data_IF_123046248922
#
_entry.id   IF_123046248922
#
_cell.length_a   1.000
_cell.length_b   1.000
_cell.length_c   1.000
_cell.angle_alpha   90.00
_cell.angle_beta   90.00
_cell.angle_gamma   90.00
#
_symmetry.space_group_name_H-M   'P 1'
#
loop_
_entity.id
_entity.type
_entity.pdbx_description
1 polymer ?
#
# COMPACT_ATOMS: atom_id res chain seq x y z
N UNK A 1 -7.68 7.27 41.02
CA UNK A 1 -8.66 7.28 40.98
C UNK A 1 -9.10 8.97 40.68
N UNK A 2 -9.19 9.24 39.40
CA UNK A 2 -9.19 10.32 39.04
C UNK A 2 -10.66 11.16 39.21
N UNK A 3 -10.51 12.30 39.53
CA UNK A 3 -11.50 13.47 40.49
C UNK A 3 -12.98 13.49 39.32
N UNK A 4 -13.55 13.66 39.77
CA UNK A 4 -14.65 14.07 39.18
C UNK A 4 -14.93 14.84 39.74
N UNK A 5 -15.09 16.43 39.14
CA UNK A 5 -15.27 17.55 39.94
C UNK A 5 -17.19 17.56 38.73
N UNK A 6 -17.97 17.76 40.07
CA UNK A 6 -19.23 17.88 39.64
C UNK A 6 -19.52 19.40 40.30
N UNK A 7 -20.01 20.19 38.97
CA UNK A 7 -20.33 21.44 39.63
C UNK A 7 -22.36 21.53 39.17
N UNK A 8 -23.09 21.91 40.14
CA UNK A 8 -24.69 21.73 40.09
C UNK A 8 -25.32 23.22 39.29
N UNK A 9 -27.01 22.75 39.28
CA UNK A 9 -27.93 23.30 38.90
C UNK A 9 -27.47 24.16 37.83
N UNK A 10 -28.50 23.45 36.67
CA UNK A 10 -29.25 23.92 35.68
C UNK A 10 -29.68 22.72 34.91
N UNK A 11 -30.75 23.04 33.95
CA UNK A 11 -31.41 21.66 33.69
C UNK A 11 -30.79 21.31 32.21
N UNK A 12 -29.70 21.38 32.30
CA UNK A 12 -28.35 21.55 30.98
C UNK A 12 -27.57 20.13 32.17
N UNK A 13 -27.78 19.04 31.13
CA UNK A 13 -27.54 17.86 31.69
C UNK A 13 -25.40 18.24 32.03
N UNK A 14 -24.63 17.55 33.13
CA UNK A 14 -23.90 17.59 33.65
C UNK A 14 -22.57 16.69 32.44
N UNK A 15 -21.92 17.60 32.18
CA UNK A 15 -20.57 17.57 31.02
C UNK A 15 -19.64 17.15 31.79
N UNK A 16 -19.29 15.84 31.46
CA UNK A 16 -17.83 15.04 31.89
C UNK A 16 -16.67 15.30 30.48
N UNK A 17 -15.50 15.92 31.05
CA UNK A 17 -14.52 16.33 30.24
C UNK A 17 -13.26 15.02 30.67
N UNK A 18 -12.63 14.62 29.37
CA UNK A 18 -11.52 14.39 29.88
C UNK A 18 -9.98 14.95 29.74
N UNK A 19 -9.96 15.35 30.95
CA UNK A 19 -8.13 15.85 31.02
C UNK A 19 -7.39 15.36 30.15
N UNK A 20 -7.26 13.55 29.86
CA UNK A 20 -5.84 12.82 29.11
C UNK A 20 -5.98 13.65 27.81
N UNK A 21 -7.46 13.63 26.93
CA UNK A 21 -7.66 13.32 25.85
C UNK A 21 -8.80 14.72 25.29
N UNK A 22 -8.99 15.24 26.15
CA UNK A 22 -9.69 16.38 25.63
C UNK A 22 -11.30 16.10 25.11
N UNK A 23 -11.75 14.99 25.77
CA UNK A 23 -12.80 14.23 24.98
C UNK A 23 -14.02 14.47 26.31
N UNK A 24 -15.14 15.32 25.70
CA UNK A 24 -16.29 15.78 26.63
C UNK A 24 -17.36 14.62 26.13
N UNK A 25 -18.32 14.37 27.58
CA UNK A 25 -19.67 13.71 26.95
C UNK A 25 -20.86 13.88 28.06
N UNK A 26 -22.03 13.98 27.73
CA UNK A 26 -23.02 13.88 28.63
C UNK A 26 -23.71 12.86 29.56
N UNK A 27 -23.25 11.79 29.69
CA UNK A 27 -23.73 10.41 29.79
C UNK A 27 -22.50 9.74 30.76
N UNK A 28 -22.47 8.83 31.65
CA UNK A 28 -21.86 8.25 32.91
C UNK A 28 -21.58 6.75 31.75
N UNK A 29 -22.31 6.45 30.93
CA UNK A 29 -22.20 5.38 30.26
C UNK A 29 -21.53 5.60 29.04
N UNK A 30 -21.26 6.66 28.48
CA UNK A 30 -20.35 7.34 27.74
C UNK A 30 -18.91 7.41 27.91
N UNK A 31 -18.89 8.03 28.80
CA UNK A 31 -17.43 8.21 29.76
C UNK A 31 -16.92 6.43 30.27
N UNK A 32 -17.67 5.56 30.17
CA UNK A 32 -17.35 4.05 30.90
C UNK A 32 -16.67 3.51 29.61
N UNK A 33 -17.24 3.87 28.32
CA UNK A 33 -16.86 3.38 27.03
C UNK A 33 -15.62 4.11 26.72
N UNK A 34 -15.42 5.41 26.76
CA UNK A 34 -14.38 6.16 26.78
C UNK A 34 -12.95 5.68 27.32
N UNK A 35 -13.29 5.36 29.17
CA UNK A 35 -11.99 5.01 29.29
C UNK A 35 -11.72 3.81 29.51
N UNK A 36 -12.37 2.75 28.56
CA UNK A 36 -12.08 1.61 27.96
C UNK A 36 -11.57 1.36 26.52
N UNK A 37 -11.77 3.06 26.03
CA UNK A 37 -11.02 2.51 24.66
C UNK A 37 -9.49 2.50 24.57
N UNK A 38 -9.08 1.73 23.24
CA UNK A 38 -7.83 1.71 23.18
C UNK A 38 -6.78 2.76 23.12
N UNK A 39 -7.26 4.20 22.42
CA UNK A 39 -7.17 4.75 22.32
C UNK A 39 -6.89 5.86 23.78
N UNK A 40 -7.74 5.74 24.64
CA UNK A 40 -7.24 6.12 26.19
C UNK A 40 -6.89 5.41 27.27
N UNK A 41 -6.71 4.38 27.02
CA UNK A 41 -5.81 3.28 27.74
C UNK A 41 -4.00 2.95 27.06
N UNK A 42 -3.92 3.79 25.68
CA UNK A 42 -2.24 3.60 25.46
C UNK A 42 -1.94 5.20 26.05
N UNK A 43 -0.51 4.80 26.88
CA UNK A 43 0.21 5.72 27.06
C UNK A 43 0.56 7.11 26.30
N UNK A 44 0.59 6.13 25.01
CA UNK A 44 0.93 7.33 23.98
C UNK A 44 -0.34 8.15 23.56
N UNK A 45 -0.89 9.49 23.74
CA UNK A 45 -1.52 9.98 23.34
C UNK A 45 -1.62 10.22 21.52
N UNK A 46 -1.60 9.44 20.79
CA UNK A 46 -1.07 9.80 19.40
C UNK A 46 -1.54 8.43 19.01
N UNK A 47 -1.57 9.09 17.40
CA UNK A 47 -1.50 7.69 16.50
C UNK A 47 -0.27 7.36 16.13
N UNK A 48 0.51 6.16 17.00
CA UNK A 48 1.49 5.32 16.60
C UNK A 48 1.55 5.49 14.83
N UNK A 49 2.13 6.68 14.52
CA UNK A 49 2.20 6.52 12.67
C UNK A 49 4.04 5.89 12.75
N UNK A 50 3.52 4.50 12.61
CA UNK A 50 4.68 3.50 12.05
C UNK A 50 6.08 4.49 12.53
N UNK A 51 6.90 3.92 13.65
CA UNK A 51 7.72 4.10 13.68
C UNK A 51 7.82 2.84 15.55
N UNK A 52 7.21 1.83 15.67
CA UNK A 52 7.65 0.63 15.84
C UNK A 52 8.94 0.52 15.26
N UNK A 53 9.91 1.43 15.68
CA UNK A 53 11.26 0.09 15.95
C UNK A 53 11.11 -0.26 16.96
N UNK A 54 10.94 -1.51 16.74
CA UNK A 54 10.28 -2.36 18.20
C UNK A 54 11.35 -2.42 18.93
N UNK A 55 11.50 -2.03 20.40
CA UNK A 55 12.54 -2.61 20.85
C UNK A 55 12.47 -4.64 21.03
N UNK A 56 13.70 -4.57 21.14
CA UNK A 56 13.91 -6.21 20.76
C UNK A 56 14.21 -7.23 19.60
N UNK A 57 15.34 -7.32 19.29
CA UNK A 57 15.77 -8.39 17.81
C UNK A 57 16.87 -7.35 16.90
N UNK A 58 17.97 -7.89 17.23
CA UNK A 58 19.21 -7.16 16.34
C UNK A 58 18.22 -7.30 14.59
N UNK A 59 18.60 -5.73 14.40
CA UNK A 59 18.41 -5.40 13.11
C UNK A 59 19.33 -5.63 11.90
N UNK A 60 19.46 -6.36 11.95
CA UNK A 60 20.32 -7.16 10.76
C UNK A 60 19.38 -6.41 9.51
N UNK A 61 19.63 -5.56 8.80
CA UNK A 61 18.64 -5.04 8.09
C UNK A 61 18.32 -6.64 6.74
N UNK A 62 17.49 -6.66 6.35
CA UNK A 62 17.22 -7.51 5.96
C UNK A 62 17.44 -8.26 4.27
N UNK A 63 17.00 -6.98 4.03
CA UNK A 63 16.48 -6.11 2.44
C UNK A 63 17.73 -5.43 2.05
N UNK A 64 18.40 -6.82 0.99
CA UNK A 64 19.86 -5.86 0.56
C UNK A 64 19.51 -5.20 -1.11
N UNK A 65 19.39 -4.13 -1.50
CA UNK A 65 19.89 -3.94 -3.38
C UNK A 65 20.55 -4.87 -3.18
N UNK A 66 20.58 -5.19 -5.08
CA UNK A 66 21.72 -5.35 -6.34
C UNK A 66 22.91 -4.21 -5.64
N UNK A 67 23.22 -3.11 -5.71
CA UNK A 67 23.56 -1.98 -5.47
C UNK A 67 24.66 -1.74 -3.75
N UNK A 68 24.38 -3.14 -3.05
CA UNK A 68 25.02 -3.59 -1.66
C UNK A 68 24.19 -2.38 -0.62
N UNK A 69 22.73 -1.72 -1.12
CA UNK A 69 22.20 -0.46 -0.09
C UNK A 69 21.30 -1.60 1.04
N UNK A 70 21.70 -1.62 2.04
CA UNK A 70 20.49 -2.10 3.67
C UNK A 70 19.24 -1.32 3.67
N UNK A 71 18.07 -2.11 3.60
CA UNK A 71 16.65 -1.85 3.86
C UNK A 71 16.11 -2.21 5.23
N UNK A 72 15.53 -1.58 5.96
CA UNK A 72 15.12 -2.34 7.08
C UNK A 72 13.42 -2.93 6.52
N UNK A 73 12.89 -2.44 5.58
CA UNK A 73 11.44 -2.89 5.26
C UNK A 73 11.33 -3.07 3.33
N UNK A 74 11.00 -3.79 3.35
CA UNK A 74 10.40 -4.14 1.40
C UNK A 74 10.33 -2.89 1.52
N UNK A 75 9.34 -2.25 1.83
CA UNK A 75 8.63 -0.73 1.33
C UNK A 75 10.18 -0.07 1.09
N UNK A 76 11.46 0.17 2.00
CA UNK A 76 12.55 0.98 1.66
C UNK A 76 13.05 0.62 0.65
N UNK A 77 13.22 -0.94 0.49
CA UNK A 77 14.21 -1.19 -1.06
C UNK A 77 13.04 -0.88 -1.98
N UNK A 78 11.65 -0.93 -2.10
CA UNK A 78 11.30 -0.91 -3.17
C UNK A 78 11.04 0.72 -3.56
N UNK A 79 10.99 2.07 -3.30
CA UNK A 79 11.30 3.18 -3.50
C UNK A 79 12.35 3.56 -3.42
N UNK A 80 13.77 2.62 -3.26
CA UNK A 80 15.06 2.69 -3.55
C UNK A 80 15.14 2.09 -4.73
N UNK A 81 14.41 1.02 -5.15
CA UNK A 81 14.59 0.31 -6.34
C UNK A 81 13.83 1.34 -7.38
N UNK A 82 12.87 2.07 -7.20
CA UNK A 82 12.28 2.56 -7.98
C UNK A 82 12.68 4.23 -8.77
N UNK A 83 13.63 4.79 -7.46
CA UNK A 83 13.77 6.30 -7.89
C UNK A 83 15.32 5.91 -7.80
N UNK A 84 16.48 4.70 -7.59
CA UNK A 84 17.65 4.93 -8.09
C UNK A 84 18.26 5.19 -9.19
N UNK A 85 19.60 5.94 -9.33
CA UNK A 85 20.26 6.57 -10.36
C UNK A 85 21.33 5.44 -11.04
N UNK A 86 21.54 4.30 -9.74
CA UNK A 86 22.52 3.67 -10.45
C UNK A 86 22.21 2.69 -11.27
N UNK A 87 22.51 2.20 -12.57
CA UNK A 87 22.60 1.41 -13.58
C UNK A 87 22.03 0.09 -12.97
N UNK A 88 22.75 -0.32 -11.92
CA UNK A 88 22.49 -1.72 -11.17
C UNK A 88 21.25 -2.30 -10.27
N UNK A 89 20.81 -0.93 -9.99
CA UNK A 89 19.22 -0.99 -9.25
C UNK A 89 18.15 -0.71 -10.01
N UNK A 90 18.76 0.01 -11.77
CA UNK A 90 17.62 -0.32 -12.61
C UNK A 90 17.63 -1.68 -13.33
N UNK A 91 17.53 -2.71 -12.81
CA UNK A 91 16.74 -3.88 -13.09
C UNK A 91 15.67 -3.19 -13.87
N UNK A 92 15.84 -2.06 -15.34
CA UNK A 92 15.01 -1.86 -16.18
C UNK A 92 14.19 -3.16 -16.07
N UNK A 93 12.68 -2.90 -15.64
CA UNK A 93 11.67 -4.15 -16.19
C UNK A 93 11.54 -4.22 -17.24
N UNK A 94 12.12 -4.98 -17.93
CA UNK A 94 12.43 -5.47 -19.37
C UNK A 94 10.63 -5.64 -19.22
N UNK A 95 9.79 -4.45 -19.54
CA UNK A 95 8.66 -4.59 -20.12
C UNK A 95 9.12 -5.65 -21.36
N UNK A 96 7.97 -6.42 -21.45
CA UNK A 96 8.50 -7.40 -22.96
C UNK A 96 8.53 -6.54 -23.81
N UNK A 97 9.15 -6.51 -24.78
CA UNK A 97 9.50 -5.88 -25.49
C UNK A 97 8.52 -5.59 -26.50
N UNK A 98 7.60 -4.96 -26.32
CA UNK A 98 6.25 -4.93 -26.98
C UNK A 98 5.94 -4.96 -28.26
N UNK A 99 7.55 -4.18 -28.74
CA UNK A 99 8.04 -4.13 -29.78
C UNK A 99 8.16 -4.90 -30.69
N UNK A 100 8.96 -6.16 -30.39
CA UNK A 100 8.86 -7.54 -30.47
C UNK A 100 8.18 -8.12 -30.55
N UNK A 101 7.14 -8.30 -29.80
CA UNK A 101 5.61 -8.92 -29.61
C UNK A 101 4.77 -8.40 -30.65
N UNK A 102 4.71 -7.52 -30.96
CA UNK A 102 3.97 -6.37 -31.80
C UNK A 102 4.64 -7.19 -33.59
N UNK A 103 5.80 -6.99 -33.28
CA UNK A 103 6.38 -7.27 -35.11
C UNK A 103 6.22 -8.97 -35.08
N UNK A 104 6.38 -9.86 -33.76
CA UNK A 104 5.86 -11.51 -34.40
C UNK A 104 4.22 -11.38 -34.95
N UNK A 105 3.62 -10.83 -34.09
CA UNK A 105 2.13 -10.99 -34.48
C UNK A 105 2.27 -10.06 -35.73
N UNK A 106 2.43 -9.52 -36.17
CA UNK A 106 2.55 -9.00 -37.40
C UNK A 106 2.73 -9.62 -38.39
N UNK A 107 4.11 -10.46 -38.32
CA UNK A 107 4.59 -11.63 -39.13
C UNK A 107 3.97 -12.40 -39.53
N UNK A 108 3.34 -13.25 -38.16
CA UNK A 108 1.94 -14.06 -38.30
C UNK A 108 1.42 -13.85 -39.08
N UNK A 109 0.50 -12.85 -38.91
CA UNK A 109 -0.63 -11.96 -39.46
C UNK A 109 -0.44 -12.06 -41.14
N UNK A 110 0.36 -11.90 -41.56
CA UNK A 110 1.22 -11.76 -42.88
C UNK A 110 1.49 -13.23 -43.61
N UNK A 111 1.94 -13.90 -43.15
CA UNK A 111 1.81 -15.66 -43.13
C UNK A 111 0.20 -15.95 -43.13
N UNK A 112 -0.22 -15.89 -42.48
CA UNK A 112 -2.30 -16.10 -42.31
C UNK A 112 -2.76 -15.41 -43.37
N UNK A 113 -2.61 -14.35 -43.79
CA UNK A 113 -3.09 -13.39 -45.14
C UNK A 113 -2.70 -14.20 -46.54
N UNK A 114 -1.09 -14.61 -46.65
CA UNK A 114 -0.12 -15.39 -47.62
C UNK A 114 -0.98 -16.39 -47.92
N UNK A 115 -1.33 -17.85 -46.52
CA UNK A 115 -2.00 -19.13 -47.13
C UNK A 115 -3.48 -18.84 -47.71
N UNK A 116 -4.32 -17.37 -46.71
CA UNK A 116 -5.49 -17.55 -47.61
C UNK A 116 -5.63 -17.00 -48.93
N UNK A 117 -4.57 -16.21 -49.81
CA UNK A 117 -4.89 -15.90 -50.78
C UNK A 117 -4.37 -17.18 -51.22
N UNK A 118 -3.12 -17.88 -51.20
CA UNK A 118 -3.44 -18.93 -51.93
C UNK A 118 -4.77 -20.38 -52.00
N UNK A 119 -5.02 -20.45 -51.37
CA UNK A 119 -6.45 -20.97 -51.17
C UNK A 119 -7.66 -20.34 -51.89
N UNK A 120 -7.19 -18.73 -52.10
CA UNK A 120 -8.47 -18.89 -53.03
C UNK A 120 -7.96 -18.26 -54.35
N UNK A 121 -6.65 -18.69 -54.73
CA UNK A 121 -6.71 -18.60 -56.19
C UNK A 121 -6.47 -20.04 -56.33
N UNK A 122 -6.27 -21.06 -55.36
CA UNK A 122 -6.54 -22.42 -55.81
C UNK A 122 -7.88 -22.90 -56.03
N UNK A 123 -9.06 -22.05 -55.36
CA UNK A 123 -10.48 -22.79 -55.48
C UNK A 123 -11.02 -21.87 -56.83
N UNK A 124 -10.42 -20.63 -57.48
CA UNK A 124 -10.81 -20.50 -58.54
C UNK A 124 -10.15 -20.91 -59.75
N UNK A 125 -9.21 -21.31 -60.03
CA UNK A 125 -8.53 -22.55 -60.93
C UNK A 125 -9.34 -23.60 -61.27
N UNK A 126 -9.94 -24.28 -59.73
CA UNK A 126 -10.68 -25.64 -59.34
C UNK A 126 -11.77 -25.89 -60.38
N UNK A 127 -12.17 -24.59 -61.34
CA UNK A 127 -13.97 -24.76 -61.85
C UNK A 127 -13.67 -24.60 -63.26
N UNK A 128 -13.69 -25.62 -63.65
CA UNK A 128 -13.61 -26.45 -65.50
C UNK A 128 -13.55 -28.02 -64.96
#
# INVERSE_FOLDING_TARGET
MELLEEKSRQKNGVTITCEKCSFTCKRKWDWNIHIKTAKHLSPFFGNKMETNHGILGENNPTFICSCGKKYNTQSGLWKHKKNSKNDVCNNHSEKPDNNYFIKYLMNENKELKNIIMEICKKNNTTTI
#
